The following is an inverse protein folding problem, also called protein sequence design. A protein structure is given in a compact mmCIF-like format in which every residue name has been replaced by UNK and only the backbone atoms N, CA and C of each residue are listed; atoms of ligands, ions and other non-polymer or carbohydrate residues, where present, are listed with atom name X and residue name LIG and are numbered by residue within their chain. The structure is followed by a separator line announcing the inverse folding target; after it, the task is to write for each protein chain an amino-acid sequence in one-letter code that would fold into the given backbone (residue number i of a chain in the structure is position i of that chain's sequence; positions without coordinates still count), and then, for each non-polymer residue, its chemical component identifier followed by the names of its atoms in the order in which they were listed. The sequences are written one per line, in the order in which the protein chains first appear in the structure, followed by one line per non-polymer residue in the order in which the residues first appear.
data_IF_453730499630
#
_entry.id   IF_453730499630
#
_cell.length_a   1.000
_cell.length_b   1.000
_cell.length_c   1.000
_cell.angle_alpha   90.00
_cell.angle_beta   90.00
_cell.angle_gamma   90.00
#
_symmetry.space_group_name_H-M   'P 1'
#
loop_
_entity.id
_entity.type
_entity.pdbx_description
1 polymer ?
#
# COMPACT_ATOMS: atom_id res chain seq x y z
N UNK A 1 -13.84 -57.55 -3.08
CA UNK A 1 -13.18 -56.20 -2.39
C UNK A 1 -13.96 -55.45 -2.82
N UNK A 2 -14.84 -54.21 -1.85
CA UNK A 2 -14.83 -52.61 -2.37
C UNK A 2 -15.65 -52.25 -1.01
N UNK A 3 -16.02 -53.02 -0.18
CA UNK A 3 -17.31 -51.77 1.23
C UNK A 3 -16.22 -50.94 1.76
N UNK A 4 -15.30 -51.82 2.06
CA UNK A 4 -14.23 -50.56 3.16
C UNK A 4 -13.87 -49.66 2.68
N UNK A 5 -13.39 -49.47 1.11
CA UNK A 5 -12.43 -48.38 0.42
C UNK A 5 -13.46 -47.21 0.50
N UNK A 6 -15.34 -47.82 -0.15
CA UNK A 6 -16.13 -46.84 -0.56
C UNK A 6 -16.82 -45.92 1.04
N UNK A 7 -16.59 -46.74 2.38
CA UNK A 7 -16.84 -46.17 3.34
C UNK A 7 -16.05 -45.43 4.30
N UNK A 8 -14.21 -45.26 3.67
CA UNK A 8 -13.48 -44.17 4.26
C UNK A 8 -13.11 -43.44 2.96
N UNK A 9 -14.03 -43.36 1.84
CA UNK A 9 -14.06 -41.83 0.58
C UNK A 9 -15.25 -41.26 1.51
N UNK A 10 -16.32 -41.98 2.06
CA UNK A 10 -17.77 -41.26 2.51
C UNK A 10 -16.89 -40.75 3.85
N UNK A 11 -16.71 -40.74 4.53
CA UNK A 11 -16.18 -40.17 5.75
C UNK A 11 -15.46 -39.51 5.32
N UNK A 12 -14.40 -39.44 4.80
CA UNK A 12 -13.35 -38.12 4.49
C UNK A 12 -14.59 -37.15 3.94
N UNK A 13 -15.15 -37.88 2.70
CA UNK A 13 -16.16 -36.41 2.32
C UNK A 13 -16.69 -35.49 2.86
N UNK A 14 -16.91 -36.28 4.53
CA UNK A 14 -18.16 -35.36 5.57
C UNK A 14 -16.81 -34.68 6.06
N UNK A 15 -15.79 -35.20 6.86
CA UNK A 15 -15.49 -34.34 7.39
C UNK A 15 -14.57 -33.21 6.51
N UNK A 16 -14.31 -33.17 5.70
CA UNK A 16 -14.55 -31.89 4.12
C UNK A 16 -14.81 -31.11 4.17
N UNK A 17 -16.66 -31.79 4.43
CA UNK A 17 -17.61 -30.55 4.59
C UNK A 17 -18.17 -30.01 5.33
N UNK A 18 -17.54 -30.63 7.04
CA UNK A 18 -18.12 -30.48 8.12
C UNK A 18 -16.75 -29.08 8.74
N UNK A 19 -15.40 -29.06 7.70
CA UNK A 19 -14.56 -28.14 7.65
C UNK A 19 -15.07 -26.91 7.47
N UNK A 20 -15.26 -26.81 5.84
CA UNK A 20 -15.96 -25.93 5.10
C UNK A 20 -16.85 -25.23 5.61
N UNK A 21 -17.84 -25.62 6.29
CA UNK A 21 -18.76 -24.96 6.93
C UNK A 21 -18.57 -24.52 8.09
N UNK A 22 -17.74 -25.14 9.40
CA UNK A 22 -17.11 -24.44 10.35
C UNK A 22 -16.49 -22.93 10.11
N UNK A 23 -15.70 -22.76 8.91
CA UNK A 23 -15.07 -21.25 8.12
C UNK A 23 -16.01 -20.36 8.07
N UNK A 24 -17.31 -21.07 7.51
CA UNK A 24 -18.57 -20.33 7.02
C UNK A 24 -18.75 -19.24 8.20
N UNK A 25 -19.34 -20.39 9.47
CA UNK A 25 -20.16 -20.05 10.38
C UNK A 25 -19.21 -18.76 11.26
N UNK A 26 -18.03 -18.91 11.49
CA UNK A 26 -17.28 -18.58 11.81
C UNK A 26 -17.49 -16.87 11.23
N UNK A 27 -16.91 -16.85 10.20
CA UNK A 27 -16.92 -15.77 8.94
C UNK A 27 -18.34 -14.44 9.72
N UNK A 28 -19.56 -15.50 9.27
CA UNK A 28 -20.79 -14.84 9.62
C UNK A 28 -21.07 -13.76 10.52
N UNK A 29 -20.42 -15.07 11.76
CA UNK A 29 -20.43 -14.39 13.18
C UNK A 29 -19.79 -13.70 13.32
N UNK A 30 -18.43 -13.31 13.18
CA UNK A 30 -17.14 -12.12 13.12
C UNK A 30 -18.22 -10.54 12.10
N UNK A 31 -18.35 -10.83 10.91
CA UNK A 31 -19.48 -9.75 10.02
C UNK A 31 -20.29 -9.18 11.09
N UNK A 32 -21.36 -10.22 11.78
CA UNK A 32 -22.73 -9.69 12.21
C UNK A 32 -22.07 -8.88 13.72
N UNK A 33 -20.89 -9.27 14.32
CA UNK A 33 -20.36 -8.80 15.27
C UNK A 33 -19.71 -7.19 14.75
N UNK A 34 -19.22 -7.34 14.01
CA UNK A 34 -18.83 -6.37 13.66
C UNK A 34 -19.50 -5.16 12.72
N UNK A 35 -20.63 -5.24 12.11
CA UNK A 35 -21.71 -4.35 12.06
C UNK A 35 -22.67 -3.80 12.89
N UNK A 36 -22.79 -4.64 14.48
CA UNK A 36 -23.35 -4.05 15.31
C UNK A 36 -22.71 -3.16 16.42
N UNK A 37 -21.45 -3.12 16.12
CA UNK A 37 -20.18 -2.17 16.98
C UNK A 37 -20.49 -1.32 16.40
N UNK A 38 -20.61 -1.00 14.44
CA UNK A 38 -20.21 0.26 13.51
C UNK A 38 -21.47 0.51 13.07
N UNK A 39 -22.64 0.80 13.46
CA UNK A 39 -23.91 0.56 12.74
C UNK A 39 -24.17 1.86 11.95
N UNK A 40 -22.97 3.02 11.03
CA UNK A 40 -23.04 3.28 10.15
C UNK A 40 -22.57 3.04 9.00
N UNK A 41 -21.85 1.76 8.56
CA UNK A 41 -21.28 0.82 7.41
C UNK A 41 -22.56 -0.35 6.93
N UNK A 42 -23.80 -0.16 7.64
CA UNK A 42 -25.06 -0.80 7.40
C UNK A 42 -25.77 0.52 6.28
N UNK A 43 -25.87 1.45 6.32
CA UNK A 43 -26.23 2.46 5.11
C UNK A 43 -25.94 2.34 3.93
N UNK A 44 -24.50 1.62 3.88
CA UNK A 44 -24.40 1.35 2.44
C UNK A 44 -24.55 0.42 1.66
N UNK A 45 -25.04 -0.28 1.96
CA UNK A 45 -25.90 -1.86 1.34
C UNK A 45 -27.15 -1.68 0.62
N UNK A 46 -27.78 -0.74 1.03
CA UNK A 46 -29.00 -0.52 0.13
C UNK A 46 -28.75 0.51 -1.36
N UNK A 47 -27.80 0.51 -2.28
CA UNK A 47 -27.61 1.50 -3.25
C UNK A 47 -26.91 0.52 -4.24
N UNK A 48 -26.64 -0.46 -4.36
CA UNK A 48 -27.06 -1.66 -5.50
C UNK A 48 -28.43 -2.23 -6.09
N UNK A 49 -28.83 -1.33 -6.83
CA UNK A 49 -29.82 -1.85 -7.73
C UNK A 49 -30.23 -0.51 -8.46
N UNK A 50 -29.38 -0.04 -9.89
CA UNK A 50 -30.07 0.70 -10.59
C UNK A 50 -28.75 0.41 -11.52
N UNK A 51 -29.46 -0.23 -12.73
CA UNK A 51 -28.34 -0.31 -14.27
C UNK A 51 -28.38 0.25 -15.02
N UNK A 52 -27.37 0.25 -15.93
CA UNK A 52 -26.97 1.61 -16.69
C UNK A 52 -28.04 1.88 -17.22
N UNK A 53 -28.20 3.61 -17.62
CA UNK A 53 -28.25 4.12 -19.28
C UNK A 53 -27.52 5.70 -19.30
N UNK A 54 -26.19 5.50 -20.12
CA UNK A 54 -25.98 6.29 -20.79
C UNK A 54 -27.28 7.61 -20.47
N UNK A 55 -27.22 8.62 -20.41
CA UNK A 55 -27.76 9.84 -21.06
C UNK A 55 -27.42 11.22 -20.59
N UNK A 56 -26.45 11.66 -21.76
CA UNK A 56 -25.86 13.02 -21.35
C UNK A 56 -26.82 14.65 -20.80
N UNK A 57 -26.38 15.07 -20.01
CA UNK A 57 -26.91 16.70 -19.46
C UNK A 57 -28.16 16.85 -18.99
N UNK A 58 -28.08 17.42 -17.75
CA UNK A 58 -29.00 17.94 -16.94
C UNK A 58 -27.97 18.45 -16.18
N UNK A 59 -27.80 19.86 -16.53
CA UNK A 59 -27.57 21.12 -15.48
C UNK A 59 -28.30 21.20 -14.58
N UNK A 60 -28.13 20.78 -13.15
CA UNK A 60 -28.52 21.11 -11.96
C UNK A 60 -27.47 20.31 -10.50
N UNK A 61 -26.58 21.76 -10.62
CA UNK A 61 -26.04 21.91 -9.09
C UNK A 61 -25.22 20.63 -8.33
N UNK A 62 -24.30 20.00 -8.88
CA UNK A 62 -24.01 18.94 -7.91
C UNK A 62 -21.92 18.82 -7.80
N UNK A 63 -21.43 20.04 -7.61
CA UNK A 63 -20.53 21.17 -7.66
C UNK A 63 -19.27 20.54 -6.14
N UNK A 64 -20.08 20.02 -5.02
CA UNK A 64 -19.19 19.55 -4.10
C UNK A 64 -18.29 18.43 -3.83
N UNK A 65 -18.61 17.71 -5.30
CA UNK A 65 -17.52 16.18 -5.30
C UNK A 65 -17.10 15.96 -6.60
N UNK A 66 -16.20 15.65 -6.23
CA UNK A 66 -15.35 14.73 -7.11
C UNK A 66 -15.42 13.42 -7.17
N UNK A 67 -15.32 12.41 -8.24
CA UNK A 67 -14.69 10.99 -8.52
C UNK A 67 -14.09 10.72 -9.36
N UNK A 68 -13.03 9.98 -8.41
CA UNK A 68 -12.05 9.77 -9.10
C UNK A 68 -11.86 7.58 -8.69
N UNK A 69 -11.40 6.54 -9.35
CA UNK A 69 -11.28 5.27 -9.64
C UNK A 69 -12.57 4.63 -8.93
N UNK A 70 -14.09 5.33 -9.09
CA UNK A 70 -15.16 4.95 -8.48
C UNK A 70 -15.33 5.03 -7.64
N UNK A 71 -14.60 6.08 -6.59
CA UNK A 71 -14.64 6.79 -5.53
C UNK A 71 -15.32 7.95 -5.06
N UNK A 72 -16.18 8.59 -4.73
CA UNK A 72 -16.85 9.91 -4.34
C UNK A 72 -16.12 10.89 -3.48
N UNK A 73 -15.47 11.80 -3.70
CA UNK A 73 -14.53 12.76 -2.57
C UNK A 73 -14.85 14.08 -2.66
N UNK A 74 -14.80 14.70 -1.25
CA UNK A 74 -14.76 16.44 -1.56
C UNK A 74 -14.17 17.25 -3.03
N UNK A 75 -14.82 17.82 -3.53
CA UNK A 75 -14.06 18.78 -4.23
C UNK A 75 -12.60 19.49 -3.74
N UNK A 76 -11.42 19.21 -4.69
CA UNK A 76 -10.39 19.74 -4.17
C UNK A 76 -11.25 21.46 -4.01
N UNK A 77 -10.03 22.25 -2.88
CA UNK A 77 -10.00 23.62 -3.21
C UNK A 77 -8.80 24.39 -3.53
N UNK A 78 -7.96 23.12 -4.20
CA UNK A 78 -6.62 23.47 -4.96
C UNK A 78 -5.80 23.80 -4.00
N UNK A 79 -5.92 23.00 -2.56
CA UNK A 79 -4.64 22.72 -1.88
C UNK A 79 -3.37 21.61 -2.42
N UNK A 80 -2.36 22.28 -2.51
CA UNK A 80 -1.21 21.13 -2.42
C UNK A 80 -0.92 20.13 -1.96
N UNK A 81 -0.17 18.79 -2.38
CA UNK A 81 -0.10 17.72 -0.95
C UNK A 81 0.98 18.64 -0.18
N UNK A 82 1.11 17.47 1.17
CA UNK A 82 1.51 18.53 2.00
C UNK A 82 2.66 17.03 2.61
N UNK A 83 2.21 15.65 1.68
CA UNK A 83 3.73 14.79 2.07
C UNK A 83 4.91 15.36 1.70
N UNK A 84 5.52 14.86 2.22
CA UNK A 84 7.11 14.91 2.11
C UNK A 84 7.54 13.41 2.57
N UNK A 85 8.56 13.16 1.82
CA UNK A 85 9.10 11.65 2.45
C UNK A 85 10.30 12.44 3.27
N UNK A 86 10.52 11.28 4.43
CA UNK A 86 11.11 11.85 5.28
C UNK A 86 11.48 9.97 6.19
N UNK A 87 12.77 9.92 6.55
CA UNK A 87 13.55 8.97 7.39
C UNK A 87 12.53 9.25 8.80
N UNK A 88 11.41 7.79 9.62
CA UNK A 88 10.89 8.04 10.35
C UNK A 88 11.97 7.83 11.77
N UNK A 89 12.77 7.45 11.93
CA UNK A 89 13.77 7.00 12.92
C UNK A 89 13.83 5.73 13.65
N UNK A 90 13.06 5.14 13.03
CA UNK A 90 12.97 3.13 13.63
C UNK A 90 14.14 2.72 13.71
N UNK A 91 14.85 3.21 12.90
CA UNK A 91 16.11 1.91 13.36
C UNK A 91 16.93 2.46 14.41
N UNK A 92 16.83 3.85 14.43
CA UNK A 92 17.74 4.47 15.65
C UNK A 92 16.85 4.59 16.68
N UNK A 93 15.48 4.43 16.78
CA UNK A 93 14.50 4.08 17.75
C UNK A 93 15.13 2.81 18.65
N UNK A 94 14.96 2.23 17.22
CA UNK A 94 15.35 0.41 17.92
C UNK A 94 16.25 -0.14 18.25
N UNK A 95 17.81 0.28 18.23
CA UNK A 95 18.66 0.20 18.11
C UNK A 95 19.64 0.92 19.38
N UNK A 96 18.67 1.85 20.38
CA UNK A 96 19.04 2.87 21.07
C UNK A 96 18.01 2.48 21.99
N UNK A 97 17.34 1.13 21.81
CA UNK A 97 16.23 0.92 22.63
C UNK A 97 14.94 1.48 23.03
N UNK A 98 14.88 2.65 22.68
CA UNK A 98 14.10 3.60 22.59
C UNK A 98 12.22 2.71 22.50
N UNK A 99 12.58 1.90 21.66
CA UNK A 99 11.65 1.09 20.98
C UNK A 99 11.70 -0.61 21.17
N UNK A 100 10.83 -1.20 21.64
CA UNK A 100 11.16 -2.76 21.23
C UNK A 100 10.79 -3.62 20.11
N UNK A 101 11.08 -4.44 19.16
CA UNK A 101 10.82 -5.13 18.44
C UNK A 101 9.62 -5.35 18.61
N UNK A 102 8.67 -5.99 19.48
CA UNK A 102 7.32 -5.97 19.64
C UNK A 102 6.53 -4.50 19.78
N UNK A 103 7.07 -3.96 20.13
CA UNK A 103 5.99 -2.45 19.80
C UNK A 103 6.28 -2.12 18.38
N UNK A 104 7.13 -2.15 17.78
CA UNK A 104 7.56 -2.02 16.42
C UNK A 104 6.25 -2.66 15.77
N UNK A 105 5.98 -4.04 15.89
CA UNK A 105 5.43 -4.96 15.21
C UNK A 105 4.05 -4.73 15.67
N UNK A 106 3.32 -4.16 16.84
CA UNK A 106 2.07 -3.49 17.36
C UNK A 106 2.07 -2.31 16.16
N UNK A 107 2.94 -1.55 16.12
CA UNK A 107 2.64 -0.13 15.38
C UNK A 107 2.79 -0.59 13.91
N UNK A 108 3.02 -1.60 13.33
CA UNK A 108 3.36 -1.95 12.14
C UNK A 108 1.58 -2.56 11.69
N UNK A 109 1.09 -3.52 12.48
CA UNK A 109 0.05 -4.05 12.65
C UNK A 109 -1.14 -2.94 12.58
N UNK A 110 -1.21 -2.30 13.70
CA UNK A 110 -1.71 -1.11 13.62
C UNK A 110 -2.19 -0.04 12.26
N UNK A 111 -0.74 0.41 11.91
CA UNK A 111 -0.62 0.90 10.68
C UNK A 111 -0.94 0.10 9.59
N UNK A 112 -1.37 -1.27 9.14
CA UNK A 112 -1.81 -1.81 8.32
C UNK A 112 -3.51 -1.87 8.25
N UNK A 113 -4.01 -2.24 9.37
CA UNK A 113 -5.54 -1.40 9.87
C UNK A 113 -5.90 -0.41 10.06
N UNK A 114 -4.87 0.51 10.12
CA UNK A 114 -5.38 2.25 9.37
C UNK A 114 -5.43 1.83 7.96
N UNK A 115 -4.40 1.92 6.83
CA UNK A 115 -4.26 2.21 5.85
C UNK A 115 -4.84 1.18 5.09
N UNK A 116 -5.86 -0.05 5.47
CA UNK A 116 -6.79 -0.91 4.34
C UNK A 116 -8.24 0.19 4.85
N UNK A 117 -8.44 1.01 5.14
CA UNK A 117 -9.66 1.72 5.42
C UNK A 117 -9.49 2.45 4.15
N UNK A 118 -9.30 2.71 3.66
CA UNK A 118 -9.34 3.61 2.36
C UNK A 118 -10.18 2.41 1.15
N UNK A 119 -10.25 1.31 1.47
CA UNK A 119 -11.18 0.12 0.87
C UNK A 119 -12.37 0.34 0.73
N UNK A 120 -12.74 1.07 2.14
CA UNK A 120 -14.21 1.30 2.65
C UNK A 120 -14.35 3.22 2.36
N UNK A 121 -13.76 3.34 1.81
CA UNK A 121 -13.94 5.25 1.67
C UNK A 121 -13.56 5.90 2.90
N UNK A 122 -12.80 5.36 3.80
CA UNK A 122 -12.27 6.25 4.98
C UNK A 122 -10.59 6.76 4.68
N UNK A 123 -10.44 7.81 4.94
CA UNK A 123 -9.55 7.87 5.24
C UNK A 123 -8.35 7.58 6.07
N UNK A 124 -7.34 7.01 5.86
CA UNK A 124 -6.26 6.83 7.22
C UNK A 124 -5.94 7.95 8.13
N UNK A 125 -6.07 7.12 9.29
CA UNK A 125 -5.83 8.16 10.73
C UNK A 125 -6.96 8.94 10.83
N UNK A 126 -8.29 8.63 10.09
CA UNK A 126 -8.99 9.02 10.74
C UNK A 126 -10.39 8.44 10.51
N UNK A 127 -11.50 9.07 11.15
CA UNK A 127 -13.21 8.39 10.27
C UNK A 127 -13.55 9.11 9.53
N UNK A 128 -12.95 9.90 8.98
CA UNK A 128 -13.75 10.83 7.76
C UNK A 128 -14.08 9.94 6.69
N UNK A 129 -15.11 10.18 6.05
CA UNK A 129 -15.52 9.51 4.58
C UNK A 129 -14.32 9.99 3.80
N UNK A 130 -14.44 9.62 2.55
CA UNK A 130 -13.71 10.21 1.37
C UNK A 130 -14.87 11.26 0.91
N UNK A 131 -16.09 11.78 0.90
CA UNK A 131 -17.21 12.72 0.84
C UNK A 131 -16.75 13.89 1.66
N UNK A 132 -16.00 13.23 2.92
CA UNK A 132 -15.30 14.57 3.50
C UNK A 132 -14.44 15.28 3.69
N UNK A 133 -13.54 14.59 2.39
CA UNK A 133 -11.98 14.94 2.51
C UNK A 133 -12.25 14.72 0.94
N UNK A 134 -10.59 15.78 0.04
CA UNK A 134 -9.74 15.79 -1.01
C UNK A 134 -9.43 14.79 -1.03
N UNK A 135 -9.25 14.36 -2.57
CA UNK A 135 -8.59 12.94 -2.95
C UNK A 135 -7.12 13.11 -2.07
N UNK A 136 -6.46 14.55 -2.20
CA UNK A 136 -5.19 15.25 -1.76
C UNK A 136 -4.79 15.12 -0.69
N UNK A 137 -5.65 14.79 0.36
CA UNK A 137 -5.77 14.57 1.52
C UNK A 137 -5.72 12.89 2.01
N UNK A 138 -6.29 12.40 1.48
CA UNK A 138 -6.35 11.01 1.46
C UNK A 138 -5.14 10.56 0.75
N UNK A 139 -4.62 11.10 -0.08
CA UNK A 139 -3.30 10.47 -1.12
C UNK A 139 -2.16 11.08 0.18
N UNK A 140 -2.23 12.19 0.20
CA UNK A 140 -0.96 12.11 1.39
C UNK A 140 -1.28 11.34 2.79
N UNK A 141 -2.14 11.21 3.25
CA UNK A 141 -2.85 10.45 4.29
C UNK A 141 -2.19 8.67 4.18
N UNK A 142 -2.70 8.24 3.17
CA UNK A 142 -2.31 6.86 2.53
C UNK A 142 -0.83 7.10 2.66
N UNK A 143 -0.12 7.94 1.61
CA UNK A 143 1.39 7.88 1.72
C UNK A 143 2.28 7.78 2.99
N UNK A 144 1.66 8.87 3.74
CA UNK A 144 2.15 8.82 4.86
C UNK A 144 2.24 7.37 5.69
N UNK A 145 1.15 6.38 5.67
CA UNK A 145 0.74 5.30 6.60
C UNK A 145 1.80 4.30 5.71
N UNK A 146 2.20 4.41 4.29
CA UNK A 146 2.92 3.65 3.36
C UNK A 146 4.01 3.46 3.79
N UNK A 147 4.37 5.13 4.12
CA UNK A 147 6.14 5.10 3.93
C UNK A 147 6.18 4.75 5.54
N UNK A 148 5.23 4.78 6.38
CA UNK A 148 5.61 3.78 8.13
C UNK A 148 5.70 2.05 7.98
N UNK A 149 4.70 1.70 7.01
CA UNK A 149 4.79 0.07 6.36
C UNK A 149 5.93 0.25 5.97
N UNK A 150 6.86 0.65 5.22
CA UNK A 150 7.97 0.30 4.04
C UNK A 150 9.26 0.78 4.66
N UNK A 151 9.18 1.67 6.38
CA UNK A 151 10.37 1.61 6.66
C UNK A 151 10.46 1.09 7.70
N UNK A 152 9.32 0.54 8.27
CA UNK A 152 9.68 -1.06 9.42
C UNK A 152 9.69 -2.16 8.84
N UNK A 153 9.55 -2.31 7.30
CA UNK A 153 9.48 -3.42 6.94
C UNK A 153 11.21 -3.18 6.61
N UNK A 154 11.63 -2.53 6.08
CA UNK A 154 13.11 -2.33 5.38
C UNK A 154 13.77 -2.61 6.42
N UNK A 155 13.37 -1.86 7.85
CA UNK A 155 14.06 -2.29 8.91
C UNK A 155 14.51 -3.44 9.85
N UNK A 156 13.90 -4.11 9.40
CA UNK A 156 13.28 -5.47 9.96
C UNK A 156 13.91 -6.41 8.95
N UNK A 157 13.76 -5.90 7.44
CA UNK A 157 14.67 -6.77 6.29
C UNK A 157 16.25 -6.89 6.17
N UNK A 158 16.63 -5.56 6.93
CA UNK A 158 18.05 -5.27 6.96
C UNK A 158 18.64 -6.32 8.02
N UNK A 159 18.08 -5.48 9.21
CA UNK A 159 18.18 -6.76 10.55
C UNK A 159 18.27 -8.02 10.54
N UNK A 160 17.03 -8.53 10.07
CA UNK A 160 17.27 -10.38 10.28
C UNK A 160 16.91 -10.63 8.93
N UNK A 161 17.34 -10.08 7.77
CA UNK A 161 17.35 -10.70 6.49
C UNK A 161 16.58 -10.96 5.69
N UNK A 162 14.81 -11.07 6.38
CA UNK A 162 13.72 -11.33 6.06
C UNK A 162 12.66 -10.78 6.71
N UNK A 163 11.89 -9.94 6.13
CA UNK A 163 10.43 -8.97 6.23
C UNK A 163 9.89 -10.14 6.40
N UNK A 164 9.46 -11.10 6.04
CA UNK A 164 8.08 -11.95 6.12
C UNK A 164 8.09 -12.65 7.94
N UNK A 165 9.13 -12.71 8.40
CA UNK A 165 9.45 -12.89 9.88
C UNK A 165 8.51 -11.72 10.55
N UNK A 166 8.70 -10.53 10.24
CA UNK A 166 8.00 -9.72 10.88
C UNK A 166 6.89 -9.68 11.01
N UNK A 167 6.24 -10.02 10.05
CA UNK A 167 4.73 -10.05 9.26
C UNK A 167 4.24 -11.21 10.32
N UNK A 168 4.61 -12.61 9.67
CA UNK A 168 3.99 -13.73 10.25
C UNK A 168 4.30 -13.47 12.21
N UNK A 169 5.60 -13.06 12.46
CA UNK A 169 5.69 -12.66 14.17
C UNK A 169 4.45 -11.77 14.47
N UNK A 170 3.86 -10.54 13.59
CA UNK A 170 3.47 -10.01 14.08
C UNK A 170 1.70 -9.97 13.94
N UNK A 171 1.46 -11.32 13.24
CA UNK A 171 -0.04 -11.87 13.02
C UNK A 171 -0.76 -10.65 12.13
N UNK A 172 -0.20 -10.35 11.10
CA UNK A 172 -0.51 -9.00 10.47
C UNK A 172 0.00 -8.78 8.79
N UNK A 173 -0.61 -8.92 7.58
CA UNK A 173 0.22 -8.73 6.23
C UNK A 173 -0.11 -7.43 5.42
N UNK A 174 0.34 -7.39 4.81
CA UNK A 174 0.22 -5.69 4.25
C UNK A 174 0.05 -6.29 2.63
N UNK A 175 -0.76 -6.20 1.97
CA UNK A 175 -1.00 -6.96 0.44
C UNK A 175 -1.15 -6.06 -0.58
N UNK A 176 -1.04 -4.94 0.09
CA UNK A 176 -1.84 -3.70 -0.54
C UNK A 176 -3.16 -3.39 -0.73
N UNK A 177 -3.95 -2.22 -1.03
CA UNK A 177 -5.12 -1.89 -1.10
C UNK A 177 -6.19 -1.91 -2.60
N UNK A 178 -7.42 -2.00 -2.73
CA UNK A 178 -8.13 -1.87 -3.80
C UNK A 178 -8.01 -0.57 -4.13
N UNK A 179 -7.78 0.31 -3.27
CA UNK A 179 -7.93 1.70 -3.38
C UNK A 179 -6.77 2.17 -4.16
N UNK A 180 -5.20 1.79 -3.65
CA UNK A 180 -4.24 2.16 -5.00
C UNK A 180 -3.72 1.02 -5.96
N UNK A 181 -4.42 0.33 -6.50
CA UNK A 181 -4.52 -0.90 -7.29
C UNK A 181 -5.30 0.00 -8.16
N UNK A 182 -6.18 0.45 -8.03
CA UNK A 182 -7.19 1.65 -9.04
C UNK A 182 -6.92 2.42 -9.43
N UNK A 183 -6.00 3.20 -8.18
CA UNK A 183 -5.19 4.30 -8.94
C UNK A 183 -3.90 3.95 -9.23
N UNK A 184 -2.85 2.76 -9.12
CA UNK A 184 -1.99 2.57 -10.14
C UNK A 184 -0.89 3.38 -9.56
N UNK A 185 -0.37 4.07 -7.90
CA UNK A 185 -0.11 5.09 -8.07
C UNK A 185 1.39 4.47 -7.29
N UNK A 186 1.15 3.59 -6.12
CA UNK A 186 2.60 3.53 -4.62
C UNK A 186 2.57 2.00 -4.97
N UNK A 187 4.20 1.76 -4.78
CA UNK A 187 4.97 0.43 -4.54
C UNK A 187 5.51 1.12 -3.14
N UNK A 188 5.09 0.05 -2.41
CA UNK A 188 5.88 0.14 -1.01
C UNK A 188 8.05 0.67 -0.97
N UNK A 189 8.55 -0.42 -1.66
CA UNK A 189 9.94 0.20 -1.77
C UNK A 189 9.83 1.65 -2.52
N UNK A 190 9.33 2.48 -2.99
CA UNK A 190 9.19 3.94 -3.25
C UNK A 190 9.50 4.68 -2.11
N UNK A 191 8.97 4.36 -0.69
CA UNK A 191 8.89 5.15 0.85
C UNK A 191 10.36 4.75 1.66
N UNK A 192 11.41 3.75 1.35
CA UNK A 192 12.49 3.19 1.49
C UNK A 192 13.36 4.25 1.29
N UNK A 193 14.22 4.47 2.53
CA UNK A 193 15.31 5.82 3.02
C UNK A 193 16.83 4.85 2.92
N UNK A 194 17.49 5.98 2.09
CA UNK A 194 18.58 5.09 2.28
C UNK A 194 19.82 5.37 3.42
N UNK A 195 19.51 6.47 4.45
CA UNK A 195 19.86 6.83 5.70
C UNK A 195 19.34 5.79 6.84
N UNK A 196 18.66 5.02 6.44
CA UNK A 196 17.89 3.79 7.45
C UNK A 196 19.21 3.06 7.25
N UNK A 197 19.43 2.42 5.97
CA UNK A 197 20.48 1.34 5.58
C UNK A 197 21.53 1.47 5.95
N UNK A 198 22.25 3.17 5.74
CA UNK A 198 23.21 3.71 6.01
C UNK A 198 23.75 3.47 7.44
N UNK A 199 22.72 3.75 8.41
CA UNK A 199 22.54 4.34 10.06
C UNK A 199 23.23 2.44 10.50
N UNK A 200 22.38 1.53 10.04
CA UNK A 200 22.30 0.43 10.34
C UNK A 200 23.63 -0.58 9.85
N UNK A 201 24.05 -0.39 8.79
CA UNK A 201 25.43 -0.86 8.05
C UNK A 201 26.87 -0.40 9.06
N UNK A 202 26.34 1.27 9.65
CA UNK A 202 27.30 1.13 10.52
C UNK A 202 27.31 0.70 12.16
N UNK A 203 26.26 0.46 12.17
CA UNK A 203 26.08 -0.29 13.74
C UNK A 203 26.20 -2.02 13.67
N UNK A 204 26.26 -2.68 12.19
CA UNK A 204 27.06 -3.78 11.79
C UNK A 204 26.00 -4.59 11.57
N UNK A 205 24.98 -3.88 10.77
CA UNK A 205 23.42 -5.14 10.55
C UNK A 205 23.78 -4.83 8.99
N UNK A 206 23.04 -5.52 8.15
CA UNK A 206 23.25 -5.48 6.93
C UNK A 206 24.26 -5.64 6.24
N UNK A 207 25.64 -5.84 6.01
CA UNK A 207 26.51 -6.51 5.51
C UNK A 207 26.67 -7.89 5.68
N UNK A 208 25.94 -8.29 4.35
CA UNK A 208 25.94 -9.44 3.55
C UNK A 208 27.22 -8.72 2.50
N UNK A 209 28.68 -8.86 2.62
CA UNK A 209 29.47 -9.17 1.77
C UNK A 209 29.02 -10.63 1.06
N UNK A 210 28.91 -10.52 -0.03
CA UNK A 210 29.69 -12.07 -1.11
C UNK A 210 30.52 -12.67 -0.82
N UNK A 211 30.98 -13.54 0.17
CA UNK A 211 31.88 -14.48 0.23
C UNK A 211 31.45 -15.24 1.19
N UNK A 212 30.99 -16.66 0.48
CA UNK A 212 30.25 -17.89 0.53
C UNK A 212 30.96 -18.22 2.53
N UNK A 213 30.10 -18.59 2.65
CA UNK A 213 30.59 -19.93 3.60
C UNK A 213 31.73 -20.42 3.97
N UNK A 214 32.56 -20.36 4.48
CA UNK A 214 33.88 -20.65 4.68
C UNK A 214 34.71 -19.53 3.15
N UNK A 215 35.33 -18.63 4.23
CA UNK A 215 37.27 -18.42 3.90
C UNK A 215 37.73 -17.41 5.60
N UNK A 216 38.60 -17.75 5.94
CA UNK A 216 39.39 -16.77 6.86
C UNK A 216 39.92 -15.69 5.89
N UNK A 217 39.39 -14.64 6.68
CA UNK A 217 40.68 -13.25 6.87
C UNK A 217 41.73 -13.19 6.29
N UNK A 218 42.00 -12.38 5.44
CA UNK A 218 43.23 -11.66 4.30
C UNK A 218 42.80 -10.82 2.78
N UNK A 219 43.28 -9.72 3.30
CA UNK A 219 43.15 -8.00 2.31
C UNK A 219 42.56 -7.84 1.46
N UNK A 220 42.80 -6.74 1.68
CA UNK A 220 41.96 -5.73 0.88
C UNK A 220 42.22 -5.43 -0.70
N UNK A 221 41.46 -4.97 -1.09
CA UNK A 221 41.54 -5.07 -3.18
C UNK A 221 40.42 -4.02 -3.55
N UNK A 222 41.47 -2.89 -4.41
CA UNK A 222 40.56 -1.66 -5.07
C UNK A 222 39.34 -1.96 -5.71
N UNK A 223 39.20 -3.19 -6.43
CA UNK A 223 38.47 -3.29 -7.43
C UNK A 223 36.79 -2.79 -6.95
N UNK A 224 36.43 -3.53 -6.02
CA UNK A 224 35.05 -3.47 -5.72
C UNK A 224 34.31 -2.08 -5.53
N UNK A 225 34.93 -0.98 -5.37
CA UNK A 225 34.87 0.39 -5.39
C UNK A 225 34.02 0.54 -6.42
N UNK A 226 34.61 0.30 -8.20
CA UNK A 226 34.03 0.77 -9.08
C UNK A 226 33.03 -0.62 -10.02
N UNK A 227 32.25 -1.80 -9.16
CA UNK A 227 31.10 -2.29 -9.29
C UNK A 227 29.88 -1.85 -8.65
N UNK A 228 30.26 -1.27 -7.51
CA UNK A 228 29.50 -0.47 -6.21
C UNK A 228 28.88 1.00 -7.16
N UNK A 229 29.87 1.76 -7.95
CA UNK A 229 29.67 3.08 -8.45
C UNK A 229 28.84 2.90 -9.33
N UNK A 230 28.75 1.82 -10.19
CA UNK A 230 28.04 1.33 -11.58
C UNK A 230 26.52 0.97 -10.96
N UNK A 231 26.17 0.19 -10.04
CA UNK A 231 25.18 -0.37 -9.78
C UNK A 231 24.25 0.83 -9.20
N UNK A 232 25.06 1.69 -8.20
CA UNK A 232 25.06 2.93 -8.03
C UNK A 232 24.03 3.45 -9.04
N UNK A 233 24.78 3.80 -10.24
CA UNK A 233 24.45 4.36 -11.26
C UNK A 233 22.99 4.32 -11.76
N UNK A 234 22.80 2.45 -11.92
CA UNK A 234 21.93 2.26 -13.08
C UNK A 234 20.64 2.46 -11.50
N UNK A 235 20.57 2.80 -10.56
CA UNK A 235 19.27 3.03 -9.94
C UNK A 235 18.99 4.41 -9.85
N UNK A 236 19.90 4.89 -9.75
CA UNK A 236 19.94 6.17 -9.78
C UNK A 236 18.93 6.89 -11.20
N UNK A 237 19.46 6.23 -12.30
CA UNK A 237 18.98 6.81 -13.79
C UNK A 237 17.57 5.90 -13.54
N UNK A 238 17.23 4.84 -13.09
CA UNK A 238 15.62 4.34 -12.94
C UNK A 238 14.93 4.96 -12.46
N UNK A 239 15.32 5.34 -11.15
CA UNK A 239 14.40 6.49 -9.82
C UNK A 239 14.34 7.82 -10.89
N UNK A 240 15.11 8.56 -12.06
CA UNK A 240 14.90 9.49 -12.35
C UNK A 240 13.66 9.60 -13.42
N UNK A 241 14.07 8.38 -14.62
CA UNK A 241 12.56 7.62 -15.45
C UNK A 241 11.85 7.69 -14.54
N UNK A 242 11.43 6.52 -13.89
CA UNK A 242 9.98 6.60 -13.00
C UNK A 242 9.55 8.15 -12.49
N UNK A 243 10.45 8.75 -11.87
CA UNK A 243 9.58 10.22 -11.30
C UNK A 243 9.30 10.85 -12.59
N UNK A 244 10.10 10.96 -14.17
CA UNK A 244 9.52 11.63 -14.90
C UNK A 244 8.54 10.67 -16.13
N UNK A 245 8.35 9.86 -15.78
CA UNK A 245 7.26 9.58 -16.27
C UNK A 245 5.85 9.48 -15.64
N UNK A 246 6.01 9.73 -14.35
CA UNK A 246 5.14 9.95 -13.42
C UNK A 246 4.65 11.18 -13.40
N UNK A 247 5.41 12.56 -14.28
CA UNK A 247 5.02 13.62 -14.36
C UNK A 247 4.57 13.60 -16.04
N UNK A 248 5.00 13.24 -16.30
CA UNK A 248 4.27 13.23 -18.23
C UNK A 248 2.72 12.55 -18.20
N UNK A 249 2.48 11.69 -17.30
CA UNK A 249 1.56 11.17 -16.87
C UNK A 249 0.32 12.55 -16.31
N UNK A 250 0.59 12.76 -15.32
CA UNK A 250 0.01 14.08 -14.72
C UNK A 250 -0.07 15.09 -16.07
N UNK A 251 0.71 15.65 -16.66
CA UNK A 251 0.63 16.06 -17.88
C UNK A 251 -0.10 16.20 -18.81
N UNK A 252 -0.38 15.32 -19.50
CA UNK A 252 -0.84 14.82 -20.43
C UNK A 252 -2.28 14.83 -20.02
N UNK A 253 -3.05 14.13 -18.74
CA UNK A 253 -4.15 14.30 -18.19
C UNK A 253 -4.85 15.48 -17.81
N UNK A 254 -3.71 16.41 -17.64
CA UNK A 254 -3.88 18.22 -17.82
C UNK A 254 -4.34 18.93 -19.35
N UNK A 255 -3.85 18.12 -20.26
CA UNK A 255 -3.32 18.93 -21.44
C UNK A 255 -3.95 18.14 -22.61
N UNK A 256 -5.17 17.27 -22.48
CA UNK A 256 -6.40 16.53 -23.02
C UNK A 256 -7.49 17.62 -22.65
N UNK A 257 -7.43 19.24 -22.11
CA UNK A 257 -9.24 19.51 -21.99
C UNK A 257 -8.74 21.11 -23.14
N UNK A 258 -7.95 21.04 -23.72
CA UNK A 258 -7.67 22.01 -24.36
C UNK A 258 -7.20 21.68 -25.95
N UNK A 259 -7.97 21.01 -27.10
CA UNK A 259 -7.67 21.48 -28.16
C UNK A 259 -9.51 20.66 -28.75
N UNK A 260 -10.16 21.43 -28.88
CA UNK A 260 -11.61 21.68 -30.23
C UNK A 260 -11.83 23.69 -29.58
N UNK A 261 -11.46 24.19 -30.97
CA UNK A 261 -12.08 24.60 -32.17
C UNK A 261 -11.64 25.73 -32.50
N UNK A 262 -10.86 26.04 -33.85
CA UNK A 262 -10.98 27.05 -35.10
C UNK A 262 -10.05 26.46 -35.76
N UNK A 263 -10.46 26.02 -36.99
CA UNK A 263 -10.16 26.24 -38.49
C UNK A 263 -11.69 26.68 -38.90
N UNK A 264 -11.38 26.86 -40.40
CA UNK A 264 -12.49 27.54 -41.43
C UNK A 264 -12.85 29.13 -41.07
N UNK A 265 -13.27 30.29 -41.94
CA UNK A 265 -12.86 30.17 -43.53
C UNK A 265 -12.54 31.35 -43.47
N UNK A 266 -11.15 31.57 -44.70
CA UNK A 266 -10.57 32.77 -45.41
C UNK A 266 -11.24 33.12 -46.90
N UNK A 267 -11.95 34.14 -47.25
CA UNK A 267 -12.10 34.46 -48.72
C UNK A 267 -13.17 35.78 -48.92
N UNK A 268 -12.44 36.42 -48.70
CA UNK A 268 -12.91 37.65 -50.14
C UNK A 268 -14.51 38.25 -49.53
#
# INVERSE_FOLDING_TARGET
MNNKTNIRNLIFGIIMGLIAIFNIFEWTNFIIKYNKQNPKVSKVKNLKNKTNKHNNNNTENDIEYEVKSGYKYKKSNGESSTFTPRNLGYAESLLNNQVSYDSLREEYCRTVNEIVKVDNGIMPGTTKPFEEVTYTQVDDAYREHLQKIAQIRQVFNTIYGNDNNLENGAGCHYTGTHWNNANSQYKAKQFYDRSIIKYLNNHGYGIKNNASSTLKRKEKNLNNEREIEIERTIDETINQIDGTTNQIDQTQNNSSTNSDESDDEYSE
#
